data_IF_520503383984
#
_entry.id   IF_520503383984
#
_cell.length_a   1.000
_cell.length_b   1.000
_cell.length_c   1.000
_cell.angle_alpha   90.00
_cell.angle_beta   90.00
_cell.angle_gamma   90.00
#
_symmetry.space_group_name_H-M   'P 1'
#
loop_
_entity.id
_entity.type
_entity.pdbx_description
1 polymer ?
#
# COMPACT_ATOMS: atom_id res chain seq x y z
N UNK A 1 -0.85 55.58 27.88
CA UNK A 1 -1.12 54.48 29.07
C UNK A 1 -0.32 53.27 29.16
N UNK A 2 0.87 53.30 29.45
CA UNK A 2 1.79 51.74 29.09
C UNK A 2 1.37 51.05 29.96
N UNK A 3 1.39 49.65 29.63
CA UNK A 3 1.60 48.36 30.41
C UNK A 3 2.96 47.56 29.64
N UNK A 4 4.24 47.36 30.44
CA UNK A 4 5.06 46.77 30.04
C UNK A 4 4.66 45.34 31.17
N UNK A 5 5.06 44.05 30.68
CA UNK A 5 5.04 42.95 31.34
C UNK A 5 5.54 41.38 30.33
N UNK A 6 5.82 40.59 30.48
CA UNK A 6 7.86 40.72 30.86
C UNK A 6 7.81 38.84 30.90
N UNK A 7 9.19 39.10 30.11
CA UNK A 7 9.38 37.76 29.69
C UNK A 7 9.98 36.86 31.20
N UNK A 8 9.61 35.40 30.81
CA UNK A 8 10.01 34.72 31.63
C UNK A 8 10.67 33.49 30.85
N UNK A 9 11.45 33.29 30.74
CA UNK A 9 12.66 32.36 30.40
C UNK A 9 13.13 31.73 31.30
N UNK A 10 12.12 29.87 31.21
CA UNK A 10 12.95 28.94 31.85
C UNK A 10 14.16 28.47 31.05
N UNK A 11 15.23 28.17 31.41
CA UNK A 11 16.09 27.48 31.20
C UNK A 11 16.49 26.29 32.13
N UNK A 12 15.87 25.26 31.46
CA UNK A 12 16.81 23.66 32.16
C UNK A 12 17.69 23.10 31.30
N UNK A 13 18.87 23.47 32.34
CA UNK A 13 20.04 22.70 32.19
C UNK A 13 19.82 21.19 32.38
N UNK A 14 19.85 20.19 31.70
CA UNK A 14 20.28 19.10 31.99
C UNK A 14 21.57 18.78 31.94
N UNK A 15 22.54 18.15 32.92
CA UNK A 15 23.86 17.78 33.28
C UNK A 15 23.86 16.25 32.61
N UNK A 16 25.00 16.35 32.03
CA UNK A 16 25.63 15.21 31.51
C UNK A 16 26.41 14.32 33.20
N UNK A 17 26.87 13.34 33.24
CA UNK A 17 27.33 12.61 33.81
C UNK A 17 27.33 11.38 33.41
N UNK A 18 28.72 11.14 32.61
CA UNK A 18 29.68 9.88 32.32
C UNK A 18 30.10 9.59 33.59
N UNK A 19 30.34 8.14 33.82
CA UNK A 19 31.40 7.34 34.64
C UNK A 19 31.66 6.24 33.72
N UNK A 20 33.06 6.09 33.77
CA UNK A 20 34.14 5.39 33.27
C UNK A 20 34.05 3.55 33.38
N UNK A 21 34.35 2.85 32.52
CA UNK A 21 34.91 1.61 32.75
C UNK A 21 35.11 1.11 34.03
N UNK A 22 35.21 -0.41 33.80
CA UNK A 22 35.67 -1.78 34.65
C UNK A 22 35.92 -2.44 34.19
N UNK A 23 36.88 -3.27 33.67
CA UNK A 23 37.70 -4.36 32.49
C UNK A 23 37.53 -5.32 33.65
N UNK A 24 37.51 -6.51 33.24
CA UNK A 24 38.45 -7.74 33.33
C UNK A 24 37.61 -9.23 34.30
N UNK A 25 37.52 -10.46 33.78
CA UNK A 25 38.27 -11.45 33.79
C UNK A 25 37.55 -12.45 33.79
N UNK A 26 37.41 -13.46 32.61
CA UNK A 26 37.53 -15.01 32.75
C UNK A 26 37.20 -15.57 33.94
N UNK A 27 36.73 -16.88 33.48
CA UNK A 27 37.43 -18.72 33.87
C UNK A 27 36.39 -19.70 33.93
N UNK A 28 36.05 -20.15 32.43
CA UNK A 28 36.21 -21.08 32.83
C UNK A 28 34.99 -22.25 33.61
N UNK A 29 34.24 -23.08 32.48
CA UNK A 29 34.33 -24.83 32.51
C UNK A 29 33.29 -25.47 33.57
N UNK A 30 32.70 -26.21 32.49
CA UNK A 30 32.51 -27.66 33.25
C UNK A 30 31.11 -27.89 33.12
N UNK A 31 30.57 -28.77 32.06
CA UNK A 31 30.38 -30.25 31.83
C UNK A 31 29.55 -31.09 32.71
N UNK A 32 28.46 -31.66 33.16
CA UNK A 32 27.71 -33.00 33.08
C UNK A 32 26.38 -33.29 32.75
N UNK A 33 26.04 -33.72 32.16
CA UNK A 33 25.95 -35.43 31.94
C UNK A 33 24.68 -35.73 32.47
N UNK A 34 23.83 -36.39 31.98
CA UNK A 34 22.94 -37.33 31.99
C UNK A 34 22.33 -38.00 33.37
N UNK A 35 20.77 -38.08 33.17
CA UNK A 35 20.83 -39.65 33.57
C UNK A 35 18.97 -39.75 32.75
N UNK A 36 19.75 -41.23 32.21
CA UNK A 36 18.67 -42.02 31.69
C UNK A 36 17.93 -42.75 32.92
N UNK A 37 16.76 -43.11 32.97
CA UNK A 37 16.17 -44.37 33.63
C UNK A 37 15.11 -44.81 33.15
N UNK A 38 15.11 -46.02 32.20
CA UNK A 38 14.66 -47.16 31.77
C UNK A 38 14.79 -47.72 32.77
N UNK A 39 13.03 -48.23 33.22
CA UNK A 39 12.72 -49.66 34.16
C UNK A 39 11.87 -50.11 33.04
N UNK A 40 12.29 -51.42 32.46
CA UNK A 40 11.25 -52.30 32.56
C UNK A 40 11.17 -53.03 33.27
N UNK A 41 9.55 -53.85 33.32
CA UNK A 41 9.23 -55.26 34.02
C UNK A 41 8.09 -55.65 33.99
N UNK A 42 7.98 -56.61 32.98
CA UNK A 42 6.94 -57.99 32.93
C UNK A 42 5.77 -57.94 33.57
N UNK A 43 4.68 -58.06 32.94
CA UNK A 43 3.68 -59.58 32.68
C UNK A 43 3.25 -59.91 33.91
N UNK A 44 2.15 -60.94 33.06
CA UNK A 44 1.06 -61.23 33.24
C UNK A 44 -0.51 -61.33 34.06
N UNK A 45 -1.38 -61.93 32.89
CA UNK A 45 -2.23 -62.49 32.97
C UNK A 45 -3.79 -62.07 32.85
N UNK A 46 -4.69 -62.43 32.08
CA UNK A 46 -6.10 -62.92 31.91
C UNK A 46 -7.14 -62.08 31.69
N UNK A 47 -8.06 -61.91 30.75
CA UNK A 47 -9.22 -62.15 30.49
C UNK A 47 -10.06 -61.18 31.03
N UNK A 48 -10.74 -60.41 30.20
CA UNK A 48 -12.48 -60.33 29.90
C UNK A 48 -12.71 -59.42 29.04
N UNK A 49 -13.66 -59.71 28.49
CA UNK A 49 -13.75 -59.11 26.57
C UNK A 49 -15.02 -58.12 27.22
N UNK A 50 -14.38 -57.11 27.22
CA UNK A 50 -15.84 -55.82 27.18
C UNK A 50 -16.21 -55.30 25.49
N UNK A 51 -16.45 -55.55 24.78
CA UNK A 51 -16.83 -54.88 23.86
C UNK A 51 -17.22 -53.09 23.78
N UNK A 52 -16.24 -52.51 24.09
CA UNK A 52 -16.30 -51.17 24.10
C UNK A 52 -16.02 -50.70 22.36
N UNK A 53 -17.26 -50.18 21.98
CA UNK A 53 -16.98 -49.47 20.57
C UNK A 53 -16.23 -48.57 20.47
N UNK A 54 -14.93 -48.54 19.72
CA UNK A 54 -14.10 -47.16 19.92
C UNK A 54 -14.85 -46.52 18.83
N UNK A 55 -15.51 -45.33 18.62
CA UNK A 55 -16.04 -44.22 18.21
C UNK A 55 -14.68 -43.79 18.07
N UNK A 56 -14.55 -43.92 16.53
CA UNK A 56 -13.22 -43.50 15.84
C UNK A 56 -13.54 -41.96 15.77
N UNK A 57 -13.19 -40.92 16.53
CA UNK A 57 -13.38 -39.53 16.71
C UNK A 57 -12.28 -39.27 15.60
N UNK A 58 -13.15 -39.23 14.27
CA UNK A 58 -12.02 -38.85 13.01
C UNK A 58 -12.00 -37.33 13.21
N UNK A 59 -10.47 -36.41 13.95
CA UNK A 59 -10.76 -35.10 13.86
C UNK A 59 -11.03 -34.57 12.51
N UNK A 60 -11.60 -34.45 12.01
CA UNK A 60 -12.01 -33.63 10.71
C UNK A 60 -11.67 -32.45 10.41
N UNK A 61 -10.51 -32.20 9.75
CA UNK A 61 -9.59 -30.84 10.02
C UNK A 61 -10.39 -30.34 9.14
N UNK A 62 -11.23 -28.97 9.80
CA UNK A 62 -12.43 -28.19 9.15
C UNK A 62 -11.57 -27.15 8.09
N UNK A 63 -11.96 -27.98 6.69
CA UNK A 63 -11.45 -27.64 5.78
C UNK A 63 -12.47 -25.88 5.84
N UNK A 64 -11.05 -24.53 5.47
CA UNK A 64 -12.27 -23.63 5.30
C UNK A 64 -13.36 -23.30 4.96
N UNK A 65 -14.46 -22.92 5.48
CA UNK A 65 -15.84 -22.93 5.09
C UNK A 65 -15.94 -21.84 3.65
N UNK A 66 -15.71 -21.99 2.28
CA UNK A 66 -15.77 -21.81 1.52
C UNK A 66 -16.76 -20.64 1.41
N UNK A 67 -16.81 -19.14 1.37
CA UNK A 67 -18.03 -18.82 0.81
C UNK A 67 -18.72 -18.86 -0.03
N UNK A 68 -20.17 -19.32 0.13
CA UNK A 68 -21.23 -19.88 -0.89
C UNK A 68 -21.26 -18.81 -1.75
N UNK A 69 -20.44 -18.17 -2.68
CA UNK A 69 -20.56 -16.87 -4.00
C UNK A 69 -20.60 -17.76 -4.98
N UNK A 70 -20.93 -17.60 -6.08
CA UNK A 70 -20.79 -17.56 -7.39
C UNK A 70 -19.55 -17.21 -7.97
N UNK A 71 -19.01 -16.02 -7.10
CA UNK A 71 -17.61 -15.08 -7.49
C UNK A 71 -16.46 -16.09 -7.43
N UNK A 72 -16.49 -16.84 -6.54
CA UNK A 72 -15.50 -18.22 -6.26
C UNK A 72 -15.58 -19.54 -7.26
N UNK A 73 -16.31 -19.27 -7.76
CA UNK A 73 -16.55 -20.42 -8.76
C UNK A 73 -15.70 -20.43 -9.64
N UNK A 74 -14.95 -21.44 -9.37
CA UNK A 74 -13.54 -21.98 -10.37
C UNK A 74 -12.33 -21.36 -9.78
N UNK A 75 -12.25 -21.45 -8.56
CA UNK A 75 -10.68 -20.38 -7.82
C UNK A 75 -10.48 -21.62 -6.70
N UNK A 76 -9.42 -22.02 -6.18
CA UNK A 76 -9.01 -22.48 -5.20
C UNK A 76 -9.02 -21.13 -4.10
N UNK A 77 -9.35 -21.39 -3.06
CA UNK A 77 -9.40 -20.54 -1.79
C UNK A 77 -8.09 -21.02 -1.72
N UNK A 78 -7.09 -20.27 -0.85
CA UNK A 78 -5.56 -20.30 -0.21
C UNK A 78 -5.40 -19.16 0.92
N UNK A 79 -4.89 -19.40 1.53
CA UNK A 79 -4.32 -18.95 2.59
C UNK A 79 -2.91 -18.34 2.57
N UNK A 80 -2.67 -16.96 2.90
CA UNK A 80 -1.06 -16.49 2.55
C UNK A 80 -1.18 -15.43 3.77
N UNK A 81 0.16 -15.47 3.87
CA UNK A 81 0.46 -14.35 5.04
C UNK A 81 0.76 -13.38 4.48
N UNK A 82 0.20 -12.23 5.27
CA UNK A 82 0.14 -10.76 4.86
C UNK A 82 1.46 -10.27 4.32
N UNK A 83 2.70 -10.65 4.53
CA UNK A 83 3.79 -10.14 4.51
C UNK A 83 4.55 -11.32 3.10
N UNK A 84 5.62 -10.76 3.51
CA UNK A 84 6.44 -11.32 1.65
C UNK A 84 5.85 -12.44 1.60
N UNK A 85 5.59 -13.26 0.25
CA UNK A 85 5.69 -14.24 -0.58
C UNK A 85 6.00 -13.73 -2.13
N UNK A 86 7.34 -13.95 -1.95
CA UNK A 86 8.16 -13.74 -3.55
C UNK A 86 8.14 -14.57 -4.67
N UNK A 87 8.05 -14.24 -5.59
CA UNK A 87 7.95 -15.11 -6.45
C UNK A 87 6.54 -14.95 -7.45
N UNK A 88 6.44 -16.19 -8.19
CA UNK A 88 5.38 -16.61 -8.92
C UNK A 88 4.08 -16.72 -8.08
N UNK A 89 3.20 -16.36 -8.43
CA UNK A 89 1.66 -16.45 -8.23
C UNK A 89 1.02 -17.92 -8.27
N UNK A 90 0.12 -18.94 -7.75
CA UNK A 90 -0.40 -20.02 -7.90
C UNK A 90 -1.34 -19.35 -8.77
N UNK A 91 -1.31 -20.40 -9.99
CA UNK A 91 -2.74 -20.35 -10.51
C UNK A 91 -4.01 -20.66 -10.49
N UNK A 92 -5.19 -19.77 -10.96
CA UNK A 92 -6.22 -20.35 -10.27
C UNK A 92 -6.68 -20.12 -8.92
N UNK A 93 -6.71 -19.67 -7.80
CA UNK A 93 -6.79 -18.81 -7.05
C UNK A 93 -7.03 -17.52 -6.40
N UNK A 94 -8.08 -17.77 -5.21
CA UNK A 94 -8.60 -16.48 -4.69
C UNK A 94 -7.64 -16.90 -3.40
N UNK A 95 -7.24 -15.67 -3.06
CA UNK A 95 -6.67 -14.94 -1.62
C UNK A 95 -7.36 -13.83 -1.01
N UNK A 96 -7.17 -13.59 0.27
CA UNK A 96 -7.73 -12.37 1.00
C UNK A 96 -6.33 -11.96 1.07
N UNK A 97 -6.54 -10.54 1.12
CA UNK A 97 -5.29 -10.00 0.54
C UNK A 97 -5.84 -8.53 2.02
N UNK A 98 -7.16 -8.71 2.54
CA UNK A 98 -6.66 -7.49 4.13
C UNK A 98 -6.34 -7.94 5.02
N UNK A 99 -6.24 -6.86 5.58
CA UNK A 99 -5.31 -6.86 7.15
C UNK A 99 -6.34 -7.17 7.68
N UNK A 100 -6.40 -7.83 8.71
CA UNK A 100 -7.09 -7.82 9.91
C UNK A 100 -8.21 -8.75 9.54
N UNK A 101 -9.73 -7.94 9.75
CA UNK A 101 -10.97 -8.55 9.70
C UNK A 101 -11.23 -7.90 8.39
N UNK A 102 -10.46 -7.55 7.12
CA UNK A 102 -10.97 -6.58 5.94
C UNK A 102 -11.12 -8.01 5.20
N UNK A 103 -11.85 -8.37 3.99
CA UNK A 103 -12.33 -9.22 3.34
C UNK A 103 -12.18 -8.67 1.78
N UNK A 104 -10.77 -8.70 1.53
CA UNK A 104 -10.39 -8.12 0.08
C UNK A 104 -9.99 -9.11 -0.83
N UNK A 105 -10.44 -9.53 -1.96
CA UNK A 105 -10.55 -10.90 -2.64
C UNK A 105 -9.31 -10.71 -3.68
N UNK A 106 -8.39 -11.21 -4.12
CA UNK A 106 -7.09 -11.06 -5.05
C UNK A 106 -7.45 -12.65 -6.08
N UNK A 107 -7.78 -12.39 -7.39
CA UNK A 107 -8.22 -13.40 -8.07
C UNK A 107 -6.79 -13.74 -8.81
N UNK A 108 -6.24 -15.17 -9.22
CA UNK A 108 -5.23 -15.02 -10.42
C UNK A 108 -5.99 -16.22 -11.45
N UNK A 109 -5.28 -15.87 -12.18
CA UNK A 109 -6.07 -16.30 -14.06
C UNK A 109 -4.84 -18.21 -13.83
N UNK A 110 -5.07 -18.77 -14.77
CA UNK A 110 -4.39 -19.92 -15.22
C UNK A 110 -3.05 -19.77 -15.37
N UNK A 111 -2.49 -18.60 -15.41
CA UNK A 111 -0.82 -18.30 -15.49
C UNK A 111 -0.26 -17.33 -14.27
N UNK A 112 -1.19 -17.93 -13.41
CA UNK A 112 -0.94 -17.06 -12.06
C UNK A 112 -0.78 -15.19 -12.28
N UNK A 113 -1.15 -14.76 -13.38
CA UNK A 113 -1.50 -13.10 -13.15
C UNK A 113 -2.84 -13.04 -12.59
N UNK A 114 -2.49 -12.07 -11.32
CA UNK A 114 -3.55 -11.45 -10.65
C UNK A 114 -4.25 -10.51 -11.48
N UNK A 115 -5.56 -11.36 -12.00
CA UNK A 115 -6.30 -10.53 -12.83
C UNK A 115 -7.86 -9.63 -12.25
N UNK A 116 -7.76 -9.85 -10.86
CA UNK A 116 -8.95 -8.99 -10.66
C UNK A 116 -8.95 -9.07 -8.51
N UNK A 117 -9.00 -7.56 -8.13
CA UNK A 117 -9.35 -7.54 -6.74
C UNK A 117 -10.39 -7.04 -6.58
N UNK A 118 -11.17 -7.49 -5.62
CA UNK A 118 -12.52 -7.23 -4.69
C UNK A 118 -12.50 -6.52 -3.74
N UNK A 119 -13.24 -5.71 -3.52
CA UNK A 119 -13.69 -5.32 -1.60
C UNK A 119 -15.53 -4.90 -1.57
N UNK A 120 -16.12 -5.28 -1.01
CA UNK A 120 -17.38 -5.01 -0.95
C UNK A 120 -17.54 -3.25 0.02
N UNK A 121 -16.52 -3.31 0.82
CA UNK A 121 -15.97 -2.11 1.72
C UNK A 121 -14.13 -1.45 1.80
N UNK A 122 -13.76 -0.82 1.73
CA UNK A 122 -12.40 0.02 1.48
C UNK A 122 -12.17 0.40 3.14
N UNK A 123 -11.87 -0.33 3.85
CA UNK A 123 -11.80 -0.04 5.10
C UNK A 123 -10.12 0.47 5.47
N UNK A 124 -10.34 1.82 6.28
CA UNK A 124 -8.95 2.52 5.89
C UNK A 124 -8.20 1.61 7.25
N UNK A 125 -6.44 2.01 6.98
CA UNK A 125 -5.75 1.45 8.10
C UNK A 125 -6.19 2.68 9.29
N UNK A 126 -6.03 1.95 10.86
CA UNK A 126 -6.17 2.21 12.12
C UNK A 126 -4.79 2.00 12.43
N UNK A 127 -4.07 3.66 12.51
CA UNK A 127 -2.72 3.67 12.67
C UNK A 127 -2.80 3.79 14.73
N UNK A 128 -4.16 3.76 15.45
CA UNK A 128 -4.10 3.67 16.55
C UNK A 128 -4.11 2.40 17.11
N UNK A 129 -4.86 1.80 16.68
CA UNK A 129 -5.14 0.48 17.05
C UNK A 129 -4.61 -0.84 16.45
N UNK A 130 -4.11 -0.40 15.25
CA UNK A 130 -3.27 -1.59 14.18
C UNK A 130 -1.84 -1.21 14.80
N UNK A 131 -1.07 -2.61 14.55
CA UNK A 131 0.42 -2.37 14.52
C UNK A 131 0.88 -1.54 13.09
N UNK A 132 1.08 -0.93 13.06
CA UNK A 132 1.41 0.36 12.06
C UNK A 132 3.15 0.49 12.20
N UNK A 133 3.85 0.10 11.26
CA UNK A 133 5.14 0.12 11.04
C UNK A 133 5.31 2.27 11.39
N UNK A 134 5.91 2.48 11.58
CA UNK A 134 6.71 3.91 11.09
C UNK A 134 6.76 4.32 9.90
N UNK A 135 6.96 3.42 8.78
CA UNK A 135 6.79 3.35 7.57
C UNK A 135 5.62 3.59 7.07
N UNK A 136 4.11 3.64 8.10
CA UNK A 136 3.15 3.31 7.23
C UNK A 136 2.74 2.24 7.10
N UNK A 137 3.17 1.10 7.00
CA UNK A 137 2.93 -0.26 6.47
C UNK A 137 2.61 -1.57 7.23
N UNK A 138 1.80 -2.60 7.31
CA UNK A 138 1.75 -3.79 8.51
C UNK A 138 2.84 -4.20 8.60
N UNK A 139 3.76 -4.47 7.50
CA UNK A 139 4.71 -5.63 7.36
C UNK A 139 6.38 -4.38 6.69
N UNK A 140 7.49 -5.30 6.78
CA UNK A 140 8.69 -4.40 6.37
C UNK A 140 9.18 -4.42 4.78
N UNK A 141 8.47 -5.55 4.50
CA UNK A 141 8.88 -6.28 3.28
C UNK A 141 7.36 -6.24 2.21
N UNK A 142 8.38 -5.89 1.09
CA UNK A 142 6.99 -6.16 0.41
C UNK A 142 8.06 -7.50 -0.53
N UNK A 143 6.47 -7.79 -1.27
CA UNK A 143 6.83 -9.07 -1.99
C UNK A 143 7.39 -8.72 -3.68
N UNK A 144 8.40 -9.50 -4.16
CA UNK A 144 9.26 -9.43 -5.14
C UNK A 144 8.33 -10.39 -5.99
N UNK A 145 7.56 -9.71 -6.75
CA UNK A 145 6.98 -10.17 -8.07
C UNK A 145 7.58 -9.92 -9.62
N UNK A 146 7.79 -11.36 -10.17
CA UNK A 146 8.99 -11.33 -11.26
C UNK A 146 8.43 -9.56 -12.23
N UNK A 147 9.80 -8.90 -12.53
CA UNK A 147 9.32 -7.80 -13.39
C UNK A 147 9.39 -6.73 -12.54
N UNK A 148 9.46 -6.46 -10.86
CA UNK A 148 9.89 -5.85 -10.15
C UNK A 148 11.21 -5.30 -10.32
N UNK A 149 12.37 -5.94 -10.75
CA UNK A 149 14.14 -5.91 -10.75
C UNK A 149 14.61 -4.64 -11.58
N UNK A 150 13.32 -3.63 -12.10
CA UNK A 150 13.63 -2.73 -12.82
C UNK A 150 13.38 -1.43 -12.44
N UNK A 151 14.22 -0.92 -12.59
CA UNK A 151 14.63 0.22 -12.15
C UNK A 151 13.91 1.89 -12.76
N UNK A 152 12.66 1.27 -13.35
CA UNK A 152 11.39 2.00 -13.28
C UNK A 152 10.20 1.37 -12.58
N UNK A 153 10.10 0.08 -12.32
CA UNK A 153 9.08 0.33 -11.82
C UNK A 153 8.96 -0.49 -10.17
N UNK A 154 7.93 -0.28 -9.73
CA UNK A 154 7.84 -0.36 -7.77
C UNK A 154 7.18 -1.99 -7.83
N UNK A 155 7.01 -1.92 -6.28
CA UNK A 155 6.27 -3.31 -5.52
C UNK A 155 4.88 -1.81 -5.57
N UNK A 156 4.04 -2.45 -6.51
CA UNK A 156 2.28 -1.88 -7.04
C UNK A 156 1.56 -2.27 -5.95
N UNK A 157 1.02 -1.52 -4.91
CA UNK A 157 -0.12 -2.31 -4.32
C UNK A 157 -1.18 -2.27 -5.14
N UNK A 158 -2.21 -2.93 -5.52
CA UNK A 158 -3.09 -3.01 -6.03
C UNK A 158 -4.30 -2.28 -4.94
N UNK A 159 -4.40 -2.31 -3.23
CA UNK A 159 -4.74 -2.11 -2.17
C UNK A 159 -3.96 -1.61 -1.31
N UNK A 160 -3.38 -0.57 -1.20
CA UNK A 160 -2.17 0.61 -0.35
C UNK A 160 -2.92 -0.23 1.15
N UNK A 161 -1.52 -0.13 1.62
CA UNK A 161 -1.72 -0.34 3.58
C UNK A 161 -2.33 0.51 4.22
N UNK A 162 -2.23 1.98 3.44
CA UNK A 162 -3.29 3.11 4.28
C UNK A 162 -4.75 2.86 3.92
N UNK A 163 -4.95 1.99 2.93
CA UNK A 163 -6.30 1.53 2.37
C UNK A 163 -6.84 0.04 3.18
N UNK A 164 -5.84 -0.08 3.56
CA UNK A 164 -5.91 -1.79 4.64
C UNK A 164 -5.58 -3.11 3.96
N UNK A 165 -4.82 -2.68 2.86
CA UNK A 165 -4.27 -3.66 1.94
C UNK A 165 -2.92 -4.42 2.82
N UNK A 166 -3.21 -5.56 2.10
CA UNK A 166 -1.31 -6.51 2.75
C UNK A 166 -0.14 -6.52 1.76
N UNK A 167 0.84 -6.47 2.19
CA UNK A 167 2.42 -6.70 1.04
C UNK A 167 2.80 -7.56 0.78
N UNK A 168 1.96 -8.81 0.30
CA UNK A 168 2.02 -10.05 -0.08
C UNK A 168 2.18 -10.13 -1.87
N UNK A 169 2.33 -10.92 -2.50
CA UNK A 169 2.85 -11.14 -4.31
C UNK A 169 1.07 -11.21 -4.39
N UNK A 170 -0.10 -11.41 -3.99
CA UNK A 170 -1.07 -11.30 -4.37
C UNK A 170 -1.93 -9.98 -4.07
N UNK A 171 -1.32 -8.84 -3.58
CA UNK A 171 -1.73 -7.77 -3.36
C UNK A 171 -0.49 -6.59 -4.71
N UNK A 172 0.34 -7.08 -5.04
CA UNK A 172 1.52 -6.30 -5.52
C UNK A 172 1.32 -6.96 -7.09
N UNK A 173 1.78 -6.09 -7.56
CA UNK A 173 2.02 -5.93 -8.93
C UNK A 173 3.51 -5.05 -9.33
N UNK A 174 4.09 -5.32 -10.27
CA UNK A 174 4.93 -4.43 -11.19
C UNK A 174 4.57 -3.47 -11.75
N UNK A 175 4.60 -2.07 -10.97
CA UNK A 175 4.01 -0.99 -11.77
C UNK A 175 4.65 0.25 -11.37
N UNK A 176 4.61 0.93 -13.04
CA UNK A 176 5.60 1.87 -13.18
C UNK A 176 5.49 3.41 -11.99
N UNK A 177 6.59 3.51 -11.57
CA UNK A 177 7.08 3.91 -10.78
C UNK A 177 6.63 5.79 -10.51
N UNK A 178 6.38 6.25 -11.42
CA UNK A 178 5.60 7.90 -11.84
C UNK A 178 4.04 7.24 -11.67
N UNK A 179 3.83 6.33 -12.09
CA UNK A 179 2.22 6.06 -12.32
C UNK A 179 1.81 5.52 -10.85
N UNK A 180 2.60 4.35 -10.41
CA UNK A 180 2.57 4.37 -7.97
C UNK A 180 2.61 5.88 -7.85
N UNK A 181 3.04 6.70 -7.56
CA UNK A 181 3.91 7.43 -6.56
C UNK A 181 3.28 9.04 -7.11
N UNK A 182 2.75 9.07 -8.22
CA UNK A 182 2.73 10.77 -8.33
C UNK A 182 1.70 10.64 -9.39
N UNK A 183 1.07 9.28 -9.94
CA UNK A 183 0.07 9.58 -10.98
C UNK A 183 -1.49 9.30 -10.58
N UNK A 184 -2.19 8.70 -11.83
CA UNK A 184 -3.52 7.94 -11.10
C UNK A 184 -3.44 7.11 -10.18
N UNK A 185 -2.72 6.29 -9.75
CA UNK A 185 -2.88 5.21 -8.32
C UNK A 185 -2.96 6.06 -7.56
N UNK A 186 -1.26 7.03 -7.20
CA UNK A 186 -1.53 7.73 -6.21
C UNK A 186 -2.96 8.69 -6.14
N UNK A 187 -3.35 9.17 -7.01
CA UNK A 187 -4.30 10.13 -6.99
C UNK A 187 -5.84 9.70 -6.55
N UNK A 188 -5.81 8.08 -7.31
CA UNK A 188 -6.96 7.30 -6.52
C UNK A 188 -7.10 6.87 -5.51
N UNK A 189 -6.46 6.44 -4.53
CA UNK A 189 -5.63 6.20 -3.33
C UNK A 189 -5.93 7.32 -2.15
N UNK A 190 -5.59 8.40 -2.49
CA UNK A 190 -5.91 9.87 -1.87
C UNK A 190 -7.18 9.77 -2.17
N UNK A 191 -7.92 10.29 -2.87
CA UNK A 191 -9.14 10.08 -2.67
C UNK A 191 -10.55 9.35 -1.91
N UNK A 192 -9.78 8.01 -1.84
CA UNK A 192 -10.30 7.27 -1.00
C UNK A 192 -9.93 7.62 0.51
N UNK A 193 -9.22 7.43 0.61
CA UNK A 193 -8.57 8.37 2.32
C UNK A 193 -9.18 9.91 2.56
N UNK A 194 -9.07 10.42 1.45
CA UNK A 194 -10.14 11.91 2.19
C UNK A 194 -11.50 11.73 2.17
N UNK A 195 -12.09 10.37 1.64
CA UNK A 195 -13.89 10.29 1.59
C UNK A 195 -13.79 8.98 3.01
N UNK A 196 -12.34 8.83 3.83
CA UNK A 196 -12.57 7.53 4.80
C UNK A 196 -12.95 6.16 4.78
N UNK A 197 -12.73 6.24 3.23
CA UNK A 197 -12.76 4.78 2.61
C UNK A 197 -13.74 4.61 1.22
N UNK A 198 -14.10 4.00 0.93
CA UNK A 198 -14.85 2.79 -0.32
C UNK A 198 -15.36 2.07 -0.72
N UNK A 199 -17.02 1.98 -1.56
CA UNK A 199 -17.72 0.29 -1.48
C UNK A 199 -17.73 0.06 -2.99
N UNK A 200 -17.72 -1.22 -2.71
CA UNK A 200 -18.04 -1.79 -4.27
C UNK A 200 -16.87 -1.37 -5.19
N UNK A 201 -15.22 -2.05 -4.25
CA UNK A 201 -14.26 -1.77 -4.95
C UNK A 201 -14.25 -3.00 -5.56
N UNK A 202 -13.43 -2.81 -7.45
CA UNK A 202 -13.14 -3.61 -8.04
C UNK A 202 -12.33 -3.27 -9.36
N UNK A 203 -11.10 -3.88 -9.08
CA UNK A 203 -10.20 -3.61 -9.98
C UNK A 203 -9.94 -5.12 -10.68
N UNK A 204 -9.58 -4.51 -12.14
CA UNK A 204 -9.26 -5.10 -13.06
C UNK A 204 -8.16 -5.11 -13.88
N UNK A 205 -6.80 -5.92 -13.75
CA UNK A 205 -5.72 -6.39 -14.14
C UNK A 205 -5.53 -6.69 -15.46
N UNK A 206 -5.00 -6.22 -16.58
CA UNK A 206 -4.80 -6.57 -18.03
C UNK A 206 -3.24 -6.36 -18.14
N UNK A 207 -3.21 -7.70 -18.45
CA UNK A 207 -1.45 -8.07 -19.42
C UNK A 207 -1.58 -8.22 -20.91
N UNK A 208 -0.49 -7.92 -21.54
CA UNK A 208 -0.19 -7.84 -22.89
C UNK A 208 0.14 -9.12 -23.69
N UNK A 209 0.36 -10.19 -22.58
CA UNK A 209 0.45 -11.31 -22.77
C UNK A 209 0.58 -12.75 -21.96
N UNK A 210 0.24 -13.64 -22.04
CA UNK A 210 0.15 -14.79 -20.80
C UNK A 210 1.73 -15.06 -19.93
N UNK A 211 2.43 -14.65 -20.42
CA UNK A 211 3.91 -14.73 -20.18
C UNK A 211 4.94 -13.75 -19.03
N UNK A 212 3.97 -12.81 -19.07
CA UNK A 212 4.33 -11.72 -17.90
C UNK A 212 3.78 -11.42 -16.65
N UNK A 213 4.56 -10.92 -16.00
CA UNK A 213 3.78 -10.62 -14.64
C UNK A 213 3.55 -9.08 -14.52
N UNK A 214 4.10 -8.58 -15.80
CA UNK A 214 3.76 -6.82 -15.23
C UNK A 214 2.80 -6.22 -16.01
N UNK A 215 1.88 -6.09 -15.82
CA UNK A 215 0.67 -5.66 -16.40
C UNK A 215 0.36 -4.50 -17.48
N UNK A 216 -0.01 -4.13 -18.54
CA UNK A 216 -0.51 -3.36 -19.24
C UNK A 216 -1.28 -2.01 -18.88
N UNK A 217 -2.18 -2.08 -17.94
CA UNK A 217 -3.48 -1.61 -17.67
C UNK A 217 -4.44 -1.86 -16.22
N UNK A 218 -4.43 -0.91 -15.72
CA UNK A 218 -5.50 -0.98 -14.70
C UNK A 218 -7.12 0.01 -14.80
N UNK A 219 -7.94 -1.08 -14.62
CA UNK A 219 -9.58 -0.33 -14.16
C UNK A 219 -9.57 -0.25 -12.84
N UNK A 220 -10.28 0.50 -12.03
CA UNK A 220 -10.53 0.16 -10.87
C UNK A 220 -12.10 0.91 -11.19
N UNK A 221 -12.98 0.58 -10.58
CA UNK A 221 -14.70 0.88 -10.22
C UNK A 221 -14.55 0.52 -8.73
N UNK A 222 -15.38 1.85 -8.44
CA UNK A 222 -15.34 1.97 -6.61
C UNK A 222 -16.14 3.05 -6.33
N UNK A 223 -16.63 3.13 -5.06
CA UNK A 223 -18.32 4.10 -4.72
C UNK A 223 -17.81 5.12 -4.12
N UNK A 224 -17.73 6.23 -4.39
CA UNK A 224 -17.41 7.51 -2.98
C UNK A 224 -18.76 8.36 -2.61
N UNK A 225 -18.85 8.13 -1.72
CA UNK A 225 -20.12 8.93 -1.35
C UNK A 225 -21.32 8.77 -1.96
N UNK A 226 -21.43 7.65 -2.36
CA UNK A 226 -22.85 7.04 -3.52
C UNK A 226 -22.41 7.66 -4.60
N UNK A 227 -21.51 8.24 -5.26
CA UNK A 227 -20.76 7.90 -6.58
C UNK A 227 -20.25 6.98 -6.80
N UNK A 228 -20.53 5.87 -8.12
CA UNK A 228 -19.82 5.12 -8.63
C UNK A 228 -18.31 6.25 -9.58
N UNK A 229 -16.97 5.75 -9.28
CA UNK A 229 -16.41 5.99 -10.03
C UNK A 229 -15.36 5.12 -11.00
N UNK A 230 -15.11 5.29 -12.05
CA UNK A 230 -14.63 4.32 -12.46
C UNK A 230 -12.76 5.14 -13.77
N UNK A 231 -11.60 4.60 -12.68
CA UNK A 231 -10.50 4.93 -13.29
C UNK A 231 -9.94 3.92 -14.04
N UNK A 232 -9.52 4.56 -15.17
CA UNK A 232 -8.78 3.55 -16.17
C UNK A 232 -7.25 4.32 -16.84
N UNK A 233 -6.05 3.37 -16.41
CA UNK A 233 -4.83 4.23 -16.70
C UNK A 233 -3.81 3.01 -17.29
N UNK A 234 -2.98 3.34 -18.00
CA UNK A 234 -1.94 2.22 -18.66
C UNK A 234 -0.93 2.30 -17.51
N UNK A 235 -0.23 0.78 -17.47
CA UNK A 235 1.07 1.01 -16.83
C UNK A 235 2.70 1.59 -17.54
N UNK A 236 1.93 2.56 -17.54
CA UNK A 236 3.19 3.34 -18.33
C UNK A 236 3.87 4.79 -17.00
N UNK A 237 5.17 5.65 -17.69
CA UNK A 237 4.99 6.79 -16.96
C UNK A 237 4.17 7.71 -17.67
N UNK A 238 3.16 8.59 -16.33
CA UNK A 238 2.29 9.08 -17.07
C UNK A 238 3.48 10.41 -17.55
N UNK A 239 4.15 11.32 -17.29
CA UNK A 239 4.77 12.15 -17.51
C UNK A 239 5.37 11.97 -19.13
N UNK A 240 5.80 10.93 -19.53
CA UNK A 240 6.12 10.40 -21.09
C UNK A 240 5.24 10.44 -21.44
N UNK A 241 3.93 9.97 -21.48
CA UNK A 241 2.77 10.30 -22.24
C UNK A 241 1.92 11.50 -22.73
N UNK A 242 2.06 12.47 -21.35
CA UNK A 242 1.88 14.12 -21.01
C UNK A 242 2.85 14.54 -21.88
N UNK A 243 4.14 14.16 -22.25
CA UNK A 243 5.02 14.70 -23.25
C UNK A 243 4.63 14.53 -24.57
N UNK A 244 4.38 13.35 -24.83
CA UNK A 244 4.35 12.85 -26.20
C UNK A 244 2.64 12.94 -26.67
N UNK A 245 1.77 13.82 -25.95
CA UNK A 245 0.68 14.59 -26.25
C UNK A 245 0.70 16.19 -26.14
N UNK A 246 2.01 16.71 -25.67
CA UNK A 246 2.30 18.48 -25.82
C UNK A 246 1.63 18.89 -24.76
N UNK A 247 1.31 17.85 -24.12
CA UNK A 247 0.74 18.60 -22.61
C UNK A 247 1.75 19.03 -21.60
N UNK A 248 3.21 18.53 -21.60
CA UNK A 248 4.57 19.07 -20.96
C UNK A 248 4.93 19.98 -22.02
N UNK A 249 5.33 21.13 -21.10
CA UNK A 249 6.15 21.73 -22.50
C UNK A 249 7.44 21.40 -22.57
N UNK A 250 7.46 21.16 -23.76
CA UNK A 250 8.77 20.84 -23.99
C UNK A 250 9.70 21.72 -23.99
N UNK A 251 10.75 22.19 -22.92
CA UNK A 251 11.96 23.10 -22.98
C UNK A 251 12.63 22.02 -24.62
N UNK A 252 12.93 23.46 -25.14
CA UNK A 252 13.85 23.10 -25.98
C UNK A 252 15.28 23.25 -25.58
N UNK A 253 16.20 22.19 -25.64
CA UNK A 253 17.47 22.36 -25.42
C UNK A 253 18.14 23.38 -26.18
N UNK A 254 18.03 24.89 -26.07
CA UNK A 254 19.20 25.70 -25.79
C UNK A 254 19.01 27.29 -25.11
N UNK A 255 19.86 27.53 -24.67
CA UNK A 255 20.39 28.75 -24.05
C UNK A 255 19.52 30.30 -24.44
N UNK A 256 18.61 30.44 -23.69
CA UNK A 256 18.91 31.83 -23.05
C UNK A 256 17.72 32.39 -21.86
N UNK A 257 18.08 33.07 -21.01
CA UNK A 257 16.81 33.06 -19.89
C UNK A 257 15.77 33.78 -20.76
N UNK A 258 14.41 32.97 -20.43
CA UNK A 258 13.39 34.36 -20.68
C UNK A 258 12.38 33.55 -19.76
N UNK A 259 12.26 34.02 -18.65
CA UNK A 259 10.68 33.59 -18.00
C UNK A 259 9.61 33.88 -19.12
N UNK A 260 8.95 32.78 -18.93
CA UNK A 260 8.03 32.29 -20.25
C UNK A 260 6.89 32.65 -18.62
N UNK A 261 6.67 34.25 -18.54
CA UNK A 261 5.45 34.70 -17.59
C UNK A 261 3.88 34.06 -18.35
N UNK A 262 3.39 32.90 -18.21
CA UNK A 262 2.09 33.16 -18.54
C UNK A 262 1.15 34.51 -18.06
N UNK A 263 0.63 34.77 -19.61
CA UNK A 263 -0.48 35.88 -19.40
C UNK A 263 -1.54 35.83 -18.11
N UNK A 264 -1.39 36.16 -16.90
CA UNK A 264 -2.16 36.18 -15.38
C UNK A 264 -3.59 36.11 -16.18
N UNK A 265 -3.56 37.19 -16.80
CA UNK A 265 -5.22 38.22 -17.71
C UNK A 265 -5.93 36.83 -18.32
N UNK A 266 -5.24 35.50 -18.86
CA UNK A 266 -5.89 35.54 -19.53
C UNK A 266 -6.54 34.10 -18.45
N UNK A 267 -5.99 33.96 -17.19
CA UNK A 267 -6.30 32.86 -16.28
C UNK A 267 -7.39 33.64 -14.61
N UNK A 268 -6.76 34.49 -14.37
CA UNK A 268 -7.43 35.33 -13.44
C UNK A 268 -8.71 36.29 -13.91
N UNK A 269 -9.72 35.29 -14.27
CA UNK A 269 -11.20 35.87 -14.58
C UNK A 269 -11.52 36.96 -14.14
N UNK A 270 -11.33 37.27 -12.88
CA UNK A 270 -11.68 38.95 -11.84
C UNK A 270 -11.08 39.77 -12.17
N UNK A 271 -9.78 40.11 -12.69
CA UNK A 271 -8.91 40.69 -12.62
C UNK A 271 -8.15 41.57 -11.59
N UNK A 272 -8.38 40.71 -10.27
CA UNK A 272 -7.71 40.66 -8.93
C UNK A 272 -6.14 40.64 -8.12
N UNK A 273 -5.21 40.34 -9.83
CA UNK A 273 -4.37 39.60 -9.69
C UNK A 273 -3.87 38.33 -8.88
N UNK A 274 -4.99 37.68 -8.54
CA UNK A 274 -4.72 36.01 -7.84
C UNK A 274 -5.64 35.35 -8.74
N UNK A 275 -5.16 34.36 -8.54
CA UNK A 275 -5.65 33.03 -9.13
C UNK A 275 -6.04 32.00 -8.53
N UNK A 276 -7.46 31.95 -8.28
CA UNK A 276 -8.09 30.78 -7.17
C UNK A 276 -8.16 28.99 -8.11
N UNK A 277 -8.52 28.00 -7.38
CA UNK A 277 -8.35 26.59 -7.84
C UNK A 277 -8.98 26.54 -8.97
N UNK A 278 -10.86 27.24 -8.71
CA UNK A 278 -11.75 27.44 -9.35
C UNK A 278 -11.19 28.51 -11.04
N UNK A 279 -10.53 28.89 -10.94
CA UNK A 279 -10.59 30.09 -12.28
C UNK A 279 -9.14 29.16 -12.40
N UNK A 280 -8.12 28.60 -12.50
CA UNK A 280 -7.01 27.63 -12.77
C UNK A 280 -7.60 26.17 -13.27
N UNK A 281 -8.67 25.78 -12.78
CA UNK A 281 -9.24 24.62 -12.93
C UNK A 281 -10.32 25.10 -14.71
N UNK A 282 -10.64 25.95 -14.69
CA UNK A 282 -12.00 26.72 -15.68
C UNK A 282 -10.96 26.62 -16.98
N UNK A 283 -9.63 27.25 -16.90
CA UNK A 283 -8.66 27.92 -17.38
C UNK A 283 -7.77 26.57 -17.89
N UNK A 284 -7.79 25.21 -17.67
CA UNK A 284 -7.73 23.70 -18.23
C UNK A 284 -6.38 23.35 -17.16
N UNK A 285 -6.20 23.86 -15.81
CA UNK A 285 -4.86 23.83 -15.16
C UNK A 285 -5.35 22.44 -14.36
N UNK A 286 -4.41 21.09 -14.66
CA UNK A 286 -4.62 20.51 -13.25
C UNK A 286 -4.15 21.11 -11.98
N UNK A 287 -4.51 20.38 -10.76
CA UNK A 287 -4.31 20.26 -9.55
C UNK A 287 -3.68 18.96 -9.04
N UNK A 288 -2.33 19.21 -8.21
CA UNK A 288 -2.13 20.50 -7.41
C UNK A 288 -1.31 21.22 -8.62
N UNK A 289 -1.19 22.53 -8.31
CA UNK A 289 -0.01 23.50 -8.83
C UNK A 289 0.67 23.60 -7.88
N UNK A 290 2.14 23.26 -8.33
CA UNK A 290 3.27 23.11 -7.53
C UNK A 290 4.42 24.22 -7.50
N UNK A 291 5.35 24.44 -6.46
CA UNK A 291 6.26 25.72 -6.45
C UNK A 291 6.83 25.98 -7.79
N UNK A 292 7.29 25.42 -8.42
CA UNK A 292 7.94 25.40 -9.43
C UNK A 292 6.74 25.94 -10.59
N UNK A 293 5.27 25.48 -10.79
CA UNK A 293 4.60 26.37 -11.71
C UNK A 293 4.61 27.55 -12.04
N UNK A 294 4.14 28.69 -13.19
CA UNK A 294 4.17 30.01 -13.12
C UNK A 294 3.06 30.73 -12.65
N UNK A 295 1.91 29.97 -12.83
CA UNK A 295 0.85 30.22 -11.63
C UNK A 295 1.31 30.11 -9.94
N UNK A 296 1.93 29.47 -9.49
CA UNK A 296 1.63 29.25 -8.34
C UNK A 296 2.47 30.67 -7.13
N UNK A 297 2.87 31.84 -8.16
CA UNK A 297 3.23 32.91 -7.57
C UNK A 297 1.96 33.70 -7.16
N UNK A 298 0.90 33.38 -8.04
CA UNK A 298 -0.59 33.80 -7.81
C UNK A 298 -1.49 33.28 -7.27
N UNK A 299 -1.53 32.31 -6.85
CA UNK A 299 -2.25 31.45 -5.54
C UNK A 299 -2.00 31.36 -4.52
N UNK A 300 -2.75 31.42 -3.86
CA UNK A 300 -2.81 31.26 -1.79
C UNK A 300 -3.04 29.43 -1.61
N UNK A 301 -1.23 29.25 -1.36
CA UNK A 301 -0.69 28.28 -0.25
C UNK A 301 -1.04 28.72 0.49
N UNK A 302 -1.64 27.96 1.46
CA UNK A 302 -2.23 27.91 2.69
C UNK A 302 -1.21 27.14 4.33
N UNK A 303 -0.86 26.44 3.69
CA UNK A 303 0.10 25.64 4.68
C UNK A 303 1.62 25.45 4.60
N UNK A 304 1.89 26.12 3.35
CA UNK A 304 3.16 27.05 2.58
C UNK A 304 3.85 25.51 2.30
N UNK A 305 3.70 24.14 1.88
CA UNK A 305 4.11 23.23 1.53
C UNK A 305 4.89 23.23 0.16
N UNK A 306 4.47 24.13 -0.60
CA UNK A 306 4.89 24.26 -2.29
C UNK A 306 4.08 23.70 -2.90
N UNK A 307 2.79 23.60 -3.06
CA UNK A 307 1.51 22.85 -3.35
C UNK A 307 0.42 24.10 -3.42
N UNK A 308 -0.46 23.94 -4.62
CA UNK A 308 -2.00 24.75 -4.49
C UNK A 308 -2.87 23.46 -4.51
N UNK A 309 -4.05 23.50 -4.36
CA UNK A 309 -5.43 22.36 -4.51
C UNK A 309 -5.04 21.26 -4.73
N UNK A 310 -4.20 20.72 -3.71
CA UNK A 310 -4.08 19.33 -3.06
C UNK A 310 -5.55 18.72 -2.11
#
# INVERSE_FOLDING_TARGET
>A
MNYLMLLLTAVFMVSCTSVEEGSVTDVDTETDSQEVSTVDINKDSENEETITTIVDESVVEETPTQPNNELFSGYKLIEVDGGDLSGYREANVVVDIGYGNREYWAFTNEYGQLVRVIADEIILQDDSNEPVLSSGRYYRDEAKVPGVESDVLDEGHIIADSLGGVSNAYNITPQNSTLNRHGDQAYMEDAIRKAGGATNFDAIITYPNTQTQIPSSYQYTYTLMGNVIVDTFDNVNPDEVNASLGLTGSEPSDSTSSNTSGDIASVDTNGNGQVTIKEAKAAGYSMPITSDHWLYPYMDDRDNDGMVGE
#
